data_IF_457611927971
#
_entry.id   IF_457611927971
#
_cell.length_a   1.000
_cell.length_b   1.000
_cell.length_c   1.000
_cell.angle_alpha   90.00
_cell.angle_beta   90.00
_cell.angle_gamma   90.00
#
_symmetry.space_group_name_H-M   'P 1'
#
loop_
_entity.id
_entity.type
_entity.pdbx_description
1 polymer ?
#
# COMPACT_ATOMS: atom_id res chain seq x y z
N UNK A 1 -14.76 -33.20 -9.44
CA UNK A 1 -15.21 -32.26 -8.06
C UNK A 1 -13.99 -31.67 -7.34
N UNK A 2 -12.71 -32.65 -6.91
CA UNK A 2 -11.39 -31.87 -6.12
C UNK A 2 -10.59 -30.83 -7.12
N UNK A 3 -10.91 -30.64 -8.38
CA UNK A 3 -10.24 -29.26 -8.89
C UNK A 3 -11.13 -28.30 -8.81
N UNK A 4 -12.51 -28.38 -8.96
CA UNK A 4 -13.64 -26.96 -8.59
C UNK A 4 -13.15 -26.56 -7.18
N UNK A 5 -13.07 -27.44 -7.03
CA UNK A 5 -12.95 -27.38 -5.18
C UNK A 5 -11.26 -26.50 -4.75
N UNK A 6 -10.80 -26.62 -5.45
CA UNK A 6 -9.37 -26.17 -5.06
C UNK A 6 -9.19 -24.82 -6.27
N UNK A 7 -10.05 -24.93 -7.31
CA UNK A 7 -10.23 -23.37 -7.89
C UNK A 7 -11.26 -22.41 -6.96
N UNK A 8 -11.97 -22.51 -6.42
CA UNK A 8 -13.16 -22.02 -5.40
C UNK A 8 -12.37 -21.82 -3.91
N UNK A 9 -11.50 -22.63 -3.76
CA UNK A 9 -10.65 -22.24 -2.75
C UNK A 9 -9.54 -21.02 -3.02
N UNK A 10 -8.35 -21.62 -4.13
CA UNK A 10 -8.21 -20.42 -4.62
C UNK A 10 -8.50 -19.06 -4.83
N UNK A 11 -9.52 -18.73 -5.28
CA UNK A 11 -10.69 -17.84 -5.55
C UNK A 11 -10.92 -16.77 -4.03
N UNK A 12 -11.24 -17.29 -3.20
CA UNK A 12 -11.46 -17.46 -1.94
C UNK A 12 -10.47 -16.67 -1.06
N UNK A 13 -9.03 -17.20 -1.13
CA UNK A 13 -8.15 -17.07 -0.71
C UNK A 13 -7.25 -15.91 -1.70
N UNK A 14 -7.26 -15.56 -2.45
CA UNK A 14 -7.12 -14.51 -3.83
C UNK A 14 -8.05 -12.97 -2.63
N UNK A 15 -9.62 -13.68 -2.73
CA UNK A 15 -10.39 -12.81 -1.84
C UNK A 15 -10.15 -12.52 -0.37
N UNK A 16 -9.35 -13.15 0.30
CA UNK A 16 -9.00 -13.01 1.48
C UNK A 16 -7.58 -12.49 1.58
N UNK A 17 -6.69 -12.10 0.86
CA UNK A 17 -5.95 -10.96 0.17
C UNK A 17 -6.35 -9.63 1.03
N UNK A 18 -6.76 -9.41 2.07
CA UNK A 18 -7.18 -8.07 2.55
C UNK A 18 -5.80 -7.32 2.80
N UNK A 19 -5.54 -6.16 1.68
CA UNK A 19 -4.88 -4.95 1.70
C UNK A 19 -3.55 -5.18 0.45
N UNK A 20 -4.35 -5.44 -1.01
CA UNK A 20 -3.78 -4.75 -2.12
C UNK A 20 -3.20 -3.56 -1.63
N UNK A 21 -3.98 -2.42 -1.24
CA UNK A 21 -3.17 -0.94 -1.27
C UNK A 21 -3.61 -0.37 0.81
N UNK A 22 -2.79 -0.54 1.11
CA UNK A 22 -2.95 0.09 2.63
C UNK A 22 -2.26 0.75 3.25
N UNK A 23 -2.84 1.84 4.68
CA UNK A 23 -2.50 2.42 5.11
C UNK A 23 -2.05 2.19 7.08
N UNK A 24 -1.22 2.09 7.01
CA UNK A 24 -1.21 1.85 8.75
C UNK A 24 -0.60 2.81 9.53
N UNK A 25 -0.60 3.32 10.95
CA UNK A 25 -0.47 4.54 11.44
C UNK A 25 -0.07 4.08 12.97
N UNK A 26 1.34 4.38 12.89
CA UNK A 26 1.89 4.53 15.06
C UNK A 26 1.03 6.40 14.97
N UNK A 27 1.42 5.93 16.80
CA UNK A 27 1.32 6.80 17.53
C UNK A 27 1.57 6.83 18.51
N UNK A 28 1.90 5.77 19.17
CA UNK A 28 3.02 5.74 20.29
C UNK A 28 4.45 5.82 19.93
N UNK A 29 4.83 6.68 20.58
CA UNK A 29 6.50 6.90 20.35
C UNK A 29 7.59 6.98 21.32
N UNK A 30 6.62 6.45 22.57
CA UNK A 30 7.64 6.31 24.29
C UNK A 30 8.98 7.50 24.33
N UNK A 31 7.66 8.72 24.34
CA UNK A 31 8.37 9.90 24.51
C UNK A 31 9.49 10.92 23.50
N UNK A 32 9.70 10.06 22.12
CA UNK A 32 10.07 10.18 20.97
C UNK A 32 9.82 11.36 20.13
N UNK A 33 10.01 12.57 19.72
CA UNK A 33 9.52 13.24 18.88
C UNK A 33 9.79 12.81 17.35
N UNK A 34 8.82 12.84 16.33
CA UNK A 34 8.86 12.42 14.93
C UNK A 34 9.53 13.57 13.80
N UNK A 35 9.60 14.71 14.43
CA UNK A 35 10.41 16.02 13.73
C UNK A 35 11.81 16.43 14.72
N UNK A 36 12.76 17.05 13.66
CA UNK A 36 13.73 17.65 14.35
C UNK A 36 13.08 18.97 13.34
N UNK A 37 12.17 19.42 13.18
CA UNK A 37 11.61 20.56 12.88
C UNK A 37 11.17 21.48 14.02
N UNK A 38 11.58 22.66 14.19
CA UNK A 38 11.15 23.58 15.57
C UNK A 38 10.05 24.58 15.39
N UNK A 39 8.75 23.87 16.54
CA UNK A 39 7.80 24.35 16.29
C UNK A 39 6.59 23.62 15.39
N UNK A 40 6.88 22.37 14.97
CA UNK A 40 6.01 21.29 14.32
C UNK A 40 5.28 20.53 15.67
N UNK A 41 4.58 19.96 15.68
CA UNK A 41 3.72 19.00 16.40
C UNK A 41 3.76 17.66 15.63
N UNK A 42 3.86 16.32 16.43
CA UNK A 42 4.07 15.24 15.34
C UNK A 42 2.98 15.00 15.63
N UNK A 43 2.08 14.43 14.30
CA UNK A 43 0.38 13.93 14.12
C UNK A 43 0.61 12.47 15.01
N UNK A 44 1.50 11.70 13.76
CA UNK A 44 1.90 9.93 13.76
C UNK A 44 2.78 9.77 12.46
N UNK A 45 3.10 8.44 13.22
CA UNK A 45 3.88 7.96 11.61
C UNK A 45 3.45 7.18 10.92
N UNK A 46 3.44 7.21 9.18
CA UNK A 46 2.30 6.46 8.11
C UNK A 46 3.50 5.24 7.55
N UNK A 47 2.45 4.46 7.30
CA UNK A 47 3.86 3.28 6.78
C UNK A 47 2.29 2.99 5.70
N UNK A 48 2.44 3.09 4.00
CA UNK A 48 1.65 3.10 3.15
C UNK A 48 2.20 2.00 2.02
N UNK A 49 1.49 0.87 1.94
CA UNK A 49 1.82 -0.09 0.99
C UNK A 49 0.82 -0.36 -0.25
N UNK A 50 1.20 -0.37 -1.24
CA UNK A 50 0.62 -0.74 -2.81
C UNK A 50 1.49 -1.86 -2.87
N UNK A 51 0.43 -3.32 -3.77
CA UNK A 51 0.99 -3.85 -4.44
C UNK A 51 0.22 -4.66 -5.50
N UNK A 52 0.21 -5.46 -6.46
CA UNK A 52 0.17 -5.83 -7.02
C UNK A 52 0.34 -7.29 -8.17
N UNK A 53 -0.40 -7.95 -9.05
CA UNK A 53 0.01 -9.12 -10.25
C UNK A 53 0.15 -8.33 -11.76
N UNK A 54 1.46 -8.61 -12.04
CA UNK A 54 0.89 -7.93 -13.88
C UNK A 54 1.43 -9.56 -14.59
N UNK A 55 0.89 -9.08 -15.68
CA UNK A 55 1.36 -10.15 -16.66
C UNK A 55 2.40 -9.42 -17.66
N UNK A 56 3.52 -9.79 -17.26
CA UNK A 56 4.94 -8.47 -17.86
C UNK A 56 4.52 -7.19 -17.28
N UNK A 57 4.21 -6.43 -18.67
CA UNK A 57 4.13 -4.84 -17.77
C UNK A 57 2.42 -4.72 -17.45
N UNK A 58 1.71 -5.74 -18.12
CA UNK A 58 0.10 -5.43 -18.00
C UNK A 58 -0.46 -5.87 -16.56
N UNK A 59 -0.83 -4.55 -15.87
CA UNK A 59 -1.52 -4.60 -14.71
C UNK A 59 -2.44 -5.66 -14.59
N UNK A 60 -2.30 -6.72 -14.00
CA UNK A 60 -3.91 -7.63 -14.20
C UNK A 60 -4.62 -7.30 -12.61
N UNK A 61 -4.27 -7.23 -11.74
CA UNK A 61 -4.94 -6.57 -10.43
C UNK A 61 -4.22 -5.72 -9.65
N UNK A 62 -3.96 -4.48 -9.24
CA UNK A 62 -3.55 -4.42 -8.30
C UNK A 62 -4.37 -3.46 -6.50
N UNK A 63 -3.75 -3.10 -5.82
CA UNK A 63 -4.66 -2.08 -4.79
C UNK A 63 -5.05 -0.95 -5.31
N UNK A 64 -6.45 -0.68 -5.14
CA UNK A 64 -7.24 0.73 -4.89
C UNK A 64 -6.64 1.72 -3.92
N UNK A 65 -5.76 2.74 -4.49
CA UNK A 65 -5.30 3.84 -3.93
C UNK A 65 -6.03 4.74 -3.25
N UNK A 66 -7.11 4.98 -3.69
CA UNK A 66 -8.10 6.10 -3.60
C UNK A 66 -9.27 5.25 -2.15
N UNK A 67 -9.61 3.98 -2.15
CA UNK A 67 -9.69 3.51 -1.14
C UNK A 67 -8.92 2.19 -0.44
N UNK A 68 -8.21 2.53 0.20
CA UNK A 68 -6.92 1.86 0.57
C UNK A 68 -7.32 1.27 2.24
N UNK A 69 -7.65 -0.10 2.81
CA UNK A 69 -7.69 -1.15 3.85
C UNK A 69 -9.32 -1.33 3.85
N UNK A 70 -9.39 -1.26 2.29
CA UNK A 70 -10.93 -1.95 2.06
C UNK A 70 -10.95 -3.12 1.49
N UNK A 71 -11.62 -4.34 2.16
CA UNK A 71 -11.51 -5.29 1.47
C UNK A 71 -12.46 -5.29 0.35
N UNK A 72 -11.71 -6.13 -0.31
CA UNK A 72 -11.83 -5.90 -1.86
C UNK A 72 -11.63 -4.23 -2.19
N UNK A 73 -10.37 -3.93 -1.85
CA UNK A 73 -9.93 -2.35 -2.85
C UNK A 73 -8.77 -3.23 -4.04
N UNK A 74 -9.34 -3.73 -4.48
CA UNK A 74 -8.83 -3.73 -5.91
C UNK A 74 -9.24 -2.82 -7.07
N UNK A 75 -7.72 -2.94 -7.79
CA UNK A 75 -7.88 -2.00 -9.26
C UNK A 75 -7.96 -3.25 -10.31
N UNK A 76 -8.87 -3.38 -11.38
CA UNK A 76 -8.56 -4.16 -12.60
C UNK A 76 -8.18 -3.32 -13.34
N UNK A 77 -6.73 -4.07 -14.42
CA UNK A 77 -6.18 -3.30 -15.24
C UNK A 77 -5.90 -1.81 -15.55
N UNK A 78 -5.39 -1.23 -14.21
CA UNK A 78 -5.41 -0.20 -13.66
C UNK A 78 -3.82 -0.40 -12.93
N UNK A 79 -3.01 0.31 -13.12
CA UNK A 79 -1.45 0.77 -12.37
C UNK A 79 -1.29 1.88 -11.17
N UNK A 80 -1.71 1.41 -10.34
CA UNK A 80 -1.01 1.79 -9.19
C UNK A 80 -0.48 1.60 -8.55
N UNK A 81 0.26 1.05 -8.51
CA UNK A 81 1.76 0.09 -7.67
C UNK A 81 2.79 1.29 -8.54
N UNK A 82 2.38 2.36 -7.85
CA UNK A 82 3.48 3.66 -8.06
C UNK A 82 3.78 4.42 -6.82
N UNK A 83 5.26 5.00 -7.03
CA UNK A 83 5.30 6.20 -5.93
C UNK A 83 4.20 7.40 -6.01
N UNK A 84 3.79 7.70 -7.06
CA UNK A 84 2.98 8.90 -6.83
C UNK A 84 1.61 8.50 -6.33
N UNK A 85 0.95 7.63 -6.77
CA UNK A 85 -0.28 6.92 -6.41
C UNK A 85 -0.24 6.81 -4.81
N UNK A 86 0.77 6.33 -4.25
CA UNK A 86 1.21 5.76 -2.77
C UNK A 86 1.28 6.93 -1.99
N UNK A 87 1.90 7.75 -2.81
CA UNK A 87 2.02 9.04 -2.02
C UNK A 87 1.25 10.07 -1.79
N UNK A 88 0.33 9.70 -2.50
CA UNK A 88 -0.67 10.59 -2.58
C UNK A 88 -2.13 10.12 -1.67
N UNK A 89 -2.31 8.42 -1.47
CA UNK A 89 -2.38 7.59 -0.63
C UNK A 89 -2.60 8.14 0.94
N UNK A 90 -0.93 8.26 1.07
CA UNK A 90 -0.14 8.42 2.17
C UNK A 90 -0.52 9.96 2.88
N UNK A 91 -0.74 10.94 1.99
CA UNK A 91 -0.98 12.39 2.20
C UNK A 91 -2.19 12.33 2.26
N UNK A 92 -3.23 11.93 1.57
CA UNK A 92 -4.77 11.94 2.26
C UNK A 92 -5.14 11.34 3.64
N UNK A 93 -4.05 10.27 3.62
CA UNK A 93 -4.35 9.74 5.04
C UNK A 93 -3.89 10.67 6.61
N UNK A 94 -2.85 11.02 6.26
CA UNK A 94 -2.16 12.14 7.10
C UNK A 94 -2.93 13.62 6.69
N UNK A 95 -3.18 13.97 5.89
CA UNK A 95 -4.44 15.10 5.59
C UNK A 95 -5.68 14.67 7.06
N UNK A 96 -6.24 13.89 6.68
CA UNK A 96 -7.18 13.12 7.29
C UNK A 96 -7.14 13.41 8.88
N UNK A 97 -6.04 12.93 9.24
CA UNK A 97 -5.79 12.92 10.97
C UNK A 97 -5.45 14.13 10.93
N UNK A 98 -5.04 15.38 10.25
CA UNK A 98 -4.92 16.58 10.52
C UNK A 98 -3.62 17.04 10.32
N UNK A 99 -2.64 16.45 9.82
CA UNK A 99 -1.06 16.70 9.21
C UNK A 99 -1.47 17.88 7.83
N UNK A 100 -0.64 18.62 8.42
CA UNK A 100 -0.42 20.27 7.65
C UNK A 100 0.96 19.96 6.70
N UNK A 101 2.10 19.09 7.27
CA UNK A 101 3.45 18.34 6.30
C UNK A 101 3.60 17.30 6.47
N UNK A 102 4.40 16.82 5.82
CA UNK A 102 4.98 15.31 6.10
C UNK A 102 6.36 15.51 5.51
N UNK A 103 6.84 14.59 6.91
CA UNK A 103 8.13 14.86 6.81
C UNK A 103 9.20 13.39 6.98
N UNK A 104 10.40 13.03 6.59
CA UNK A 104 10.84 11.80 6.84
C UNK A 104 10.57 11.08 5.80
N UNK A 105 9.71 11.02 3.93
CA UNK A 105 9.22 10.65 3.24
C UNK A 105 10.38 9.84 2.61
N UNK A 106 10.35 8.16 3.24
CA UNK A 106 10.80 7.19 2.15
C UNK A 106 10.21 6.34 1.12
N UNK A 107 10.64 6.17 0.38
CA UNK A 107 10.28 5.09 -0.39
C UNK A 107 10.90 4.06 -1.06
N UNK A 108 10.12 2.82 -0.77
CA UNK A 108 11.04 1.45 -1.38
C UNK A 108 10.22 0.74 -2.42
N UNK A 109 10.98 0.21 -3.21
CA UNK A 109 10.18 -0.64 -4.58
C UNK A 109 10.49 -2.10 -4.71
N UNK A 110 9.88 -3.24 -4.63
CA UNK A 110 10.02 -4.20 -4.76
C UNK A 110 9.00 -4.97 -6.18
N UNK A 111 10.57 -6.22 -7.15
CA UNK A 111 9.70 -7.04 -7.79
C UNK A 111 10.07 -8.55 -8.27
N UNK A 112 9.39 -8.66 -8.35
CA UNK A 112 9.62 -10.53 -8.51
C UNK A 112 8.63 -11.28 -9.52
N UNK A 113 9.78 -12.02 -10.56
CA UNK A 113 8.85 -13.18 -11.20
C UNK A 113 8.38 -13.79 -10.10
N UNK A 114 7.07 -14.15 -9.95
CA UNK A 114 6.36 -15.33 -8.69
C UNK A 114 5.77 -16.31 -9.48
N UNK A 115 5.68 -16.89 -11.00
CA UNK A 115 5.13 -17.54 -11.51
C UNK A 115 5.33 -18.00 -12.94
N UNK A 116 6.03 -19.04 -13.09
CA UNK A 116 6.86 -19.45 -14.82
C UNK A 116 5.20 -21.29 -14.56
N UNK A 117 5.25 -21.09 -15.68
CA UNK A 117 5.19 -20.61 -17.01
C UNK A 117 4.84 -19.87 -17.86
N UNK A 118 3.73 -18.99 -17.31
CA UNK A 118 2.84 -17.41 -17.71
C UNK A 118 3.63 -16.75 -16.75
N UNK A 119 4.41 -15.83 -17.16
CA UNK A 119 5.25 -14.93 -17.21
C UNK A 119 4.47 -13.55 -15.98
N UNK A 120 4.14 -14.41 -14.94
CA UNK A 120 3.85 -13.41 -13.64
C UNK A 120 4.87 -12.57 -12.81
N UNK A 121 4.61 -11.40 -12.74
CA UNK A 121 5.23 -10.04 -11.69
C UNK A 121 4.20 -9.71 -10.56
N UNK A 122 5.24 -10.47 -9.53
CA UNK A 122 4.60 -9.60 -8.25
C UNK A 122 5.35 -7.89 -8.04
N UNK A 123 5.01 -7.25 -8.16
CA UNK A 123 4.98 -5.73 -7.50
C UNK A 123 4.81 -5.21 -6.32
N UNK A 124 5.56 -4.20 -5.72
CA UNK A 124 4.97 -3.40 -4.46
C UNK A 124 5.76 -2.12 -4.45
N UNK A 125 4.94 -0.97 -4.25
CA UNK A 125 5.86 -0.11 -3.62
C UNK A 125 5.35 0.54 -2.11
N UNK A 126 6.06 0.68 -0.62
CA UNK A 126 5.84 0.95 0.56
C UNK A 126 6.43 2.35 0.49
N UNK A 127 5.85 3.00 1.24
CA UNK A 127 6.25 4.18 1.53
C UNK A 127 6.06 4.69 2.94
N UNK A 128 7.24 5.15 3.42
CA UNK A 128 6.72 5.54 5.14
C UNK A 128 7.34 7.15 5.51
N UNK A 129 6.82 7.61 6.53
CA UNK A 129 7.27 8.81 6.57
C UNK A 129 6.13 9.59 7.87
N UNK A 130 6.71 10.78 8.64
CA UNK A 130 5.89 11.38 9.42
C UNK A 130 5.09 12.18 9.45
N UNK A 131 3.82 12.49 10.11
CA UNK A 131 2.77 13.28 9.78
C UNK A 131 2.85 14.40 10.82
N UNK A 132 3.49 15.80 10.82
CA UNK A 132 3.29 17.04 11.68
C UNK A 132 2.30 18.04 11.50
N UNK A 133 2.31 18.89 12.47
CA UNK A 133 1.03 19.81 12.05
C UNK A 133 2.37 21.25 12.50
#
# INVERSE_FOLDING_TARGET
>A
MFKKIVAGMLAVSMLALSGCASVQKGEEFAGLGLSDTPGTSPVAHYNAKNWGIYLLTIPLITGDTTRPNTLFGISLLSDEVDVDSVGAMLATAAARDGASSIEDLTSSRFGALVFLPIPLFYRSVAMSANGVQ
#
